data_IF_170987110061
#
_entry.id   IF_170987110061
#
_cell.length_a   1.000
_cell.length_b   1.000
_cell.length_c   1.000
_cell.angle_alpha   90.00
_cell.angle_beta   90.00
_cell.angle_gamma   90.00
#
_symmetry.space_group_name_H-M   'P 1'
#
loop_
_entity.id
_entity.type
_entity.pdbx_description
1 polymer ?
#
# COMPACT_ATOMS: atom_id res chain seq x y z
N UNK A 1 3.99 -19.97 -8.62
CA UNK A 1 5.17 -19.96 -8.11
C UNK A 1 5.04 -19.45 -6.70
N UNK A 2 4.25 -18.19 -6.26
CA UNK A 2 3.54 -18.09 -5.24
C UNK A 2 2.75 -19.56 -4.86
N UNK A 3 2.06 -19.64 -4.43
CA UNK A 3 1.36 -20.85 -4.02
C UNK A 3 2.77 -22.21 -3.79
N UNK A 4 3.62 -22.37 -4.39
CA UNK A 4 4.69 -23.11 -4.25
C UNK A 4 5.82 -23.10 -2.81
N UNK A 5 6.16 -21.97 -3.17
CA UNK A 5 6.90 -20.75 -2.57
C UNK A 5 6.25 -20.94 -0.89
N UNK A 6 5.08 -20.57 -1.04
CA UNK A 6 4.12 -20.10 0.79
C UNK A 6 4.14 -21.91 1.02
N UNK A 7 4.19 -22.70 0.53
CA UNK A 7 3.84 -24.28 1.10
C UNK A 7 5.43 -24.43 1.39
N UNK A 8 6.20 -24.44 0.36
CA UNK A 8 7.92 -24.97 0.93
C UNK A 8 8.21 -24.27 2.27
N UNK A 9 8.06 -22.66 2.37
CA UNK A 9 7.50 -21.60 3.32
C UNK A 9 7.48 -22.58 4.58
N UNK A 10 5.86 -22.85 4.54
CA UNK A 10 5.07 -23.79 5.88
C UNK A 10 6.18 -25.41 5.97
N UNK A 11 6.68 -25.91 5.30
CA UNK A 11 7.39 -27.23 5.36
C UNK A 11 8.68 -27.04 5.91
N UNK A 12 9.32 -25.64 5.83
CA UNK A 12 10.47 -25.02 6.55
C UNK A 12 10.46 -24.64 7.94
N UNK A 13 8.75 -24.12 8.53
CA UNK A 13 8.51 -23.39 9.95
C UNK A 13 8.79 -24.64 10.32
N UNK A 14 8.08 -26.00 10.38
CA UNK A 14 7.50 -27.49 10.89
C UNK A 14 9.15 -27.81 10.96
N UNK A 15 10.42 -27.91 10.26
CA UNK A 15 11.58 -28.08 10.22
C UNK A 15 12.58 -27.34 11.33
N UNK A 16 12.76 -26.21 11.63
CA UNK A 16 12.97 -25.56 12.08
C UNK A 16 12.50 -24.32 13.20
N UNK A 17 11.41 -25.02 13.65
CA UNK A 17 10.30 -24.43 14.64
C UNK A 17 10.44 -22.60 14.39
N UNK A 18 10.22 -22.25 13.32
CA UNK A 18 9.88 -20.66 12.92
C UNK A 18 8.74 -20.59 12.43
N UNK A 19 8.15 -19.27 12.32
CA UNK A 19 7.11 -19.05 12.19
C UNK A 19 7.61 -17.77 10.75
N UNK A 20 6.76 -17.74 9.88
CA UNK A 20 6.84 -17.26 8.49
C UNK A 20 5.72 -15.76 8.53
N UNK A 21 5.95 -14.86 8.19
CA UNK A 21 4.63 -14.41 8.15
C UNK A 21 4.45 -13.83 6.32
N UNK A 22 3.64 -14.27 6.01
CA UNK A 22 4.18 -13.95 4.25
C UNK A 22 3.16 -12.70 4.16
N UNK A 23 3.79 -11.93 3.30
CA UNK A 23 2.78 -10.75 2.78
C UNK A 23 2.97 -10.83 1.39
N UNK A 24 1.51 -10.62 0.53
CA UNK A 24 2.09 -10.65 -0.49
C UNK A 24 1.07 -8.71 -1.02
N UNK A 25 1.96 -8.52 -2.31
CA UNK A 25 1.61 -7.12 -2.68
C UNK A 25 1.02 -7.38 -4.12
N UNK A 26 0.12 -6.58 -4.62
CA UNK A 26 -1.03 -7.12 -5.86
C UNK A 26 -1.02 -5.35 -6.62
N UNK A 27 -1.29 -5.51 -7.65
CA UNK A 27 -1.59 -4.59 -8.55
C UNK A 27 -3.55 -5.06 -9.11
N UNK A 28 -3.84 -6.24 -8.37
CA UNK A 28 -5.00 -6.78 -8.42
C UNK A 28 -5.85 -7.30 -9.60
N UNK A 29 -4.78 -6.60 -10.95
CA UNK A 29 -5.38 -7.12 -12.51
C UNK A 29 -5.56 -9.01 -12.19
N UNK A 30 -5.09 -9.57 -11.43
CA UNK A 30 -5.28 -11.05 -11.63
C UNK A 30 -6.08 -11.45 -10.47
N UNK A 31 -6.98 -10.62 -9.54
CA UNK A 31 -7.31 -10.87 -8.74
C UNK A 31 -8.39 -11.70 -8.55
N UNK A 32 -8.66 -12.98 -8.65
CA UNK A 32 -10.13 -13.55 -8.31
C UNK A 32 -10.05 -14.22 -7.18
N UNK A 33 -11.45 -14.68 -6.98
CA UNK A 33 -12.14 -15.45 -5.90
C UNK A 33 -11.05 -16.61 -5.24
N UNK A 34 -10.01 -17.79 -6.45
CA UNK A 34 -9.58 -18.17 -5.95
C UNK A 34 -8.29 -17.90 -5.33
N UNK A 35 -8.22 -16.41 -5.87
CA UNK A 35 -6.79 -16.15 -5.02
C UNK A 35 -7.07 -15.69 -4.28
N UNK A 36 -7.98 -14.56 -4.04
CA UNK A 36 -8.36 -14.15 -2.42
C UNK A 36 -8.88 -14.91 -1.36
N UNK A 37 -9.25 -16.25 -1.74
CA UNK A 37 -9.01 -17.69 -0.65
C UNK A 37 -7.81 -17.83 -0.34
N UNK A 38 -6.98 -18.33 -1.15
CA UNK A 38 -5.05 -18.56 -1.19
C UNK A 38 -4.99 -17.02 0.39
N UNK A 39 -5.15 -16.20 -0.74
CA UNK A 39 -4.49 -14.56 0.22
C UNK A 39 -5.07 -14.77 1.77
N UNK A 40 -6.61 -14.76 1.96
CA UNK A 40 -7.01 -14.94 2.85
C UNK A 40 -6.64 -16.16 3.91
N UNK A 41 -5.81 -17.02 3.85
CA UNK A 41 -5.82 -18.42 4.13
C UNK A 41 -4.14 -18.03 4.70
N UNK A 42 -3.41 -17.61 3.82
CA UNK A 42 -1.94 -17.90 3.52
C UNK A 42 -1.38 -16.86 4.04
N UNK A 43 -2.08 -15.53 3.70
CA UNK A 43 -1.22 -14.25 3.98
C UNK A 43 -1.35 -13.63 5.31
N UNK A 44 -0.39 -12.68 6.18
CA UNK A 44 -0.74 -12.09 7.10
C UNK A 44 -1.20 -10.69 6.94
N UNK A 45 -0.98 -10.12 5.41
CA UNK A 45 -0.93 -8.96 5.37
C UNK A 45 -1.42 -9.19 3.49
N UNK A 46 -2.04 -8.55 3.33
CA UNK A 46 -2.38 -8.37 1.59
C UNK A 46 -2.37 -6.17 1.34
N UNK A 47 -1.20 -6.29 0.57
CA UNK A 47 -0.96 -5.06 -0.07
C UNK A 47 -1.35 -4.56 -1.22
N UNK A 48 -2.13 -3.82 -1.86
CA UNK A 48 -3.06 -3.54 -2.84
C UNK A 48 -2.86 -2.19 -3.45
N UNK A 49 -2.13 -2.32 -4.31
CA UNK A 49 -1.38 -1.24 -5.22
C UNK A 49 -2.28 0.01 -6.04
N UNK A 50 -2.91 1.18 -5.34
CA UNK A 50 -3.43 1.83 -6.44
C UNK A 50 -2.99 3.31 -5.99
N UNK A 51 -3.18 4.15 -6.50
CA UNK A 51 -2.10 5.57 -6.65
C UNK A 51 -3.06 6.30 -6.11
N UNK A 52 -4.52 6.29 -6.56
CA UNK A 52 -5.15 7.52 -6.14
C UNK A 52 -6.72 7.44 -6.85
N UNK A 53 -7.25 8.64 -6.42
CA UNK A 53 -8.77 8.62 -7.66
C UNK A 53 -8.16 8.27 -8.73
N UNK A 54 -9.61 7.93 -10.11
CA UNK A 54 -9.21 7.05 -10.82
C UNK A 54 -8.21 7.68 -11.94
N UNK A 55 -8.27 9.00 -12.49
CA UNK A 55 -7.32 9.90 -13.26
C UNK A 55 -5.62 10.07 -12.66
N UNK A 56 -6.16 9.59 -11.39
CA UNK A 56 -4.21 9.66 -11.05
C UNK A 56 -4.06 8.43 -10.52
N UNK A 57 -4.99 7.16 -10.30
CA UNK A 57 -4.40 5.51 -11.22
C UNK A 57 -4.03 5.53 -12.51
N UNK A 58 -4.77 5.72 -13.31
CA UNK A 58 -5.11 5.29 -14.44
C UNK A 58 -3.89 5.95 -15.46
N UNK A 59 -3.76 7.46 -14.93
CA UNK A 59 -2.77 8.08 -15.68
C UNK A 59 -0.90 7.05 -15.26
N UNK A 60 -0.68 6.62 -13.67
CA UNK A 60 0.25 5.93 -13.19
C UNK A 60 0.46 4.31 -13.34
N UNK A 61 -0.68 3.66 -13.76
CA UNK A 61 -1.12 2.61 -13.39
C UNK A 61 -1.56 2.41 -15.03
N UNK A 62 -1.73 2.59 -16.76
CA UNK A 62 -2.13 2.17 -17.15
C UNK A 62 -2.06 0.68 -17.82
N UNK A 63 -2.76 -0.07 -18.34
CA UNK A 63 -2.25 -1.00 -19.20
C UNK A 63 -1.81 -1.16 -20.26
N UNK A 64 -1.21 -1.83 -21.14
CA UNK A 64 -0.34 -2.01 -22.57
C UNK A 64 -1.03 -0.84 -23.43
N UNK A 65 -2.34 -1.35 -23.65
CA UNK A 65 -3.17 -0.62 -24.27
C UNK A 65 -3.09 0.88 -24.31
N UNK A 66 -3.26 1.53 -23.18
CA UNK A 66 -3.70 2.64 -22.75
C UNK A 66 -4.92 2.84 -21.85
N UNK A 67 -5.31 1.71 -21.98
CA UNK A 67 -6.97 1.49 -20.77
C UNK A 67 -6.65 2.01 -19.24
N UNK A 68 -7.62 2.46 -18.63
CA UNK A 68 -6.71 2.73 -17.12
C UNK A 68 -7.31 1.27 -16.64
N UNK A 69 -6.16 1.01 -15.37
CA UNK A 69 -6.54 0.00 -14.65
C UNK A 69 -8.18 0.18 -13.62
N UNK A 70 -7.68 1.35 -13.13
CA UNK A 70 -8.96 1.66 -11.83
C UNK A 70 -10.64 1.08 -11.95
N UNK A 71 -11.47 0.94 -12.62
CA UNK A 71 -12.50 0.46 -12.68
C UNK A 71 -12.52 -1.11 -13.11
N UNK A 72 -11.18 -1.82 -13.03
CA UNK A 72 -11.16 -3.32 -12.69
C UNK A 72 -10.66 -3.95 -11.61
N UNK A 73 -9.74 -2.60 -10.74
CA UNK A 73 -9.18 -3.04 -9.72
C UNK A 73 -10.37 -2.81 -8.46
N UNK A 74 -10.24 -1.67 -8.02
CA UNK A 74 -10.96 -1.14 -7.29
C UNK A 74 -12.33 -2.28 -6.97
N UNK A 75 -12.99 -2.47 -7.43
CA UNK A 75 -14.21 -3.64 -6.98
C UNK A 75 -13.52 -4.76 -6.51
N UNK A 76 -12.61 -5.06 -6.98
CA UNK A 76 -11.82 -6.38 -6.23
C UNK A 76 -10.73 -6.25 -4.79
N UNK A 77 -10.60 -5.14 -5.13
CA UNK A 77 -10.21 -4.55 -3.37
C UNK A 77 -10.95 -4.71 -2.41
N UNK A 78 -11.63 -4.08 -2.56
CA UNK A 78 -13.05 -3.55 -1.75
C UNK A 78 -13.37 -5.03 -1.39
N UNK A 79 -13.92 -6.11 -2.13
CA UNK A 79 -14.21 -7.20 -2.07
C UNK A 79 -13.32 -8.02 -1.28
N UNK A 80 -11.78 -7.93 -1.47
CA UNK A 80 -10.91 -8.70 -0.85
C UNK A 80 -11.14 -7.83 0.75
N UNK A 81 -11.16 -6.37 0.60
CA UNK A 81 -10.92 -5.95 2.33
C UNK A 81 -12.42 -6.31 3.25
N UNK A 82 -13.16 -6.54 2.69
CA UNK A 82 -14.21 -6.75 3.21
C UNK A 82 -14.41 -8.25 3.76
N UNK A 83 -13.49 -9.41 3.07
CA UNK A 83 -13.20 -10.87 2.88
C UNK A 83 -12.54 -10.71 4.23
N UNK A 84 -11.44 -9.81 4.65
CA UNK A 84 -10.50 -10.04 5.62
C UNK A 84 -11.38 -8.96 6.45
N UNK A 85 -12.51 -8.45 7.09
CA UNK A 85 -12.90 -7.53 8.14
C UNK A 85 -12.27 -6.20 8.25
N UNK A 86 -11.81 -5.56 7.23
CA UNK A 86 -11.28 -4.48 6.80
C UNK A 86 -9.58 -4.95 7.97
N UNK A 87 -8.89 -5.51 8.05
CA UNK A 87 -7.51 -6.12 8.63
C UNK A 87 -6.99 -6.46 7.88
N UNK A 88 -5.42 -6.68 7.94
CA UNK A 88 -4.44 -7.79 7.58
C UNK A 88 -4.52 -7.28 5.69
N UNK A 89 -4.58 -5.58 5.80
CA UNK A 89 -3.97 -5.61 4.31
C UNK A 89 -4.22 -3.65 4.69
N UNK A 90 -3.68 -3.05 3.26
CA UNK A 90 -3.64 -1.86 3.05
C UNK A 90 -3.78 -1.41 1.70
N UNK A 91 -4.84 -0.20 1.66
CA UNK A 91 -4.45 0.23 0.45
C UNK A 91 -3.05 0.61 0.37
N UNK A 92 -2.41 0.75 -0.79
CA UNK A 92 -1.14 1.24 -1.03
C UNK A 92 -0.72 2.38 -2.24
N UNK A 93 -0.38 3.33 -1.91
CA UNK A 93 -0.54 4.35 -3.53
C UNK A 93 0.98 5.47 -3.19
N UNK A 94 1.35 5.94 -4.51
CA UNK A 94 2.32 7.13 -4.35
C UNK A 94 1.97 8.30 -4.85
N UNK A 95 2.29 9.37 -3.93
CA UNK A 95 1.87 10.14 -4.61
C UNK A 95 3.20 10.61 -5.24
N UNK A 96 3.25 11.62 -6.14
CA UNK A 96 4.52 12.21 -6.95
C UNK A 96 3.78 14.12 -7.27
N UNK A 97 4.93 14.68 -7.96
CA UNK A 97 4.97 15.97 -8.58
C UNK A 97 3.73 16.23 -9.13
N UNK A 98 2.77 15.66 -9.59
CA UNK A 98 1.41 15.08 -10.66
C UNK A 98 0.36 15.17 -9.91
N UNK A 99 0.23 14.63 -8.65
CA UNK A 99 -0.96 14.84 -7.41
C UNK A 99 -0.54 15.28 -6.24
N UNK A 100 0.33 16.23 -5.84
CA UNK A 100 0.45 17.00 -4.78
C UNK A 100 -0.86 16.73 -4.05
N UNK A 101 -1.89 17.16 -4.43
CA UNK A 101 -3.61 16.91 -3.78
C UNK A 101 -3.65 16.10 -3.40
N UNK A 102 -2.44 14.97 -2.61
CA UNK A 102 -2.40 13.53 -2.49
C UNK A 102 -3.74 13.24 -1.20
N UNK A 103 -4.02 14.29 -0.28
CA UNK A 103 -5.26 14.24 0.76
C UNK A 103 -6.34 13.92 0.17
N UNK A 104 -6.57 14.24 -1.27
CA UNK A 104 -8.24 14.00 -1.32
C UNK A 104 -8.24 12.54 -2.14
N UNK A 105 -6.97 12.02 -2.50
CA UNK A 105 -6.85 10.49 -2.91
C UNK A 105 -6.66 9.68 -1.53
N UNK A 106 -6.40 10.24 -0.62
CA UNK A 106 -6.72 9.42 0.84
C UNK A 106 -8.44 9.68 1.02
N UNK A 107 -8.42 10.56 0.95
CA UNK A 107 -9.95 10.88 1.28
C UNK A 107 -11.38 10.43 0.32
N UNK A 108 -10.68 10.33 -1.00
CA UNK A 108 -11.34 9.23 -1.52
C UNK A 108 -11.14 7.68 -1.66
N UNK A 109 -10.05 6.41 -1.11
CA UNK A 109 -10.07 5.48 -0.26
C UNK A 109 -11.25 5.33 0.92
N UNK A 110 -10.96 6.08 1.76
CA UNK A 110 -12.44 6.18 2.78
C UNK A 110 -13.60 6.34 2.28
N UNK A 111 -13.67 7.50 1.50
CA UNK A 111 -15.10 7.01 1.25
C UNK A 111 -15.44 6.00 0.30
N UNK A 112 -14.63 4.78 -0.31
CA UNK A 112 -14.94 3.78 -0.76
C UNK A 112 -14.95 2.83 0.55
N UNK A 113 -14.81 2.98 1.46
CA UNK A 113 -14.74 1.72 2.49
C UNK A 113 -13.68 1.02 2.78
N UNK A 114 -12.32 1.77 2.48
CA UNK A 114 -10.97 1.27 2.99
C UNK A 114 -10.90 1.60 4.42
N UNK A 115 -10.46 1.00 4.82
CA UNK A 115 -11.03 1.36 6.77
C UNK A 115 -8.16 1.20 7.00
N UNK A 116 -7.88 0.60 5.68
CA UNK A 116 -6.28 0.29 5.71
C UNK A 116 -5.98 0.95 4.89
N UNK A 117 -5.18 2.38 4.83
CA UNK A 117 -4.57 3.22 3.45
C UNK A 117 -3.33 3.66 4.15
N UNK A 118 -2.56 3.49 3.16
CA UNK A 118 -0.88 4.19 2.88
C UNK A 118 -0.87 4.51 1.65
N UNK A 119 -0.34 5.98 1.63
CA UNK A 119 0.11 6.91 0.87
C UNK A 119 1.62 7.62 0.89
N UNK A 120 2.49 6.92 0.06
CA UNK A 120 3.76 7.56 0.27
C UNK A 120 4.42 8.34 -0.44
N UNK A 121 5.51 9.22 -0.24
CA UNK A 121 6.08 10.22 -1.50
C UNK A 121 6.80 9.26 -2.19
N UNK A 122 6.88 9.65 -4.05
CA UNK A 122 7.90 8.91 -4.66
C UNK A 122 9.57 9.09 -4.64
N UNK A 123 10.20 8.23 -4.91
CA UNK A 123 11.30 8.69 -4.33
C UNK A 123 12.16 7.90 -5.94
N UNK A 124 12.75 9.07 -6.49
CA UNK A 124 13.03 8.69 -7.69
C UNK A 124 14.34 9.77 -7.79
N UNK A 125 15.35 10.39 -8.84
CA UNK A 125 16.44 10.76 -9.09
C UNK A 125 15.60 12.27 -9.88
N UNK A 126 16.46 12.96 -9.06
CA UNK A 126 16.06 15.27 -9.22
C UNK A 126 15.29 15.28 -11.03
N UNK A 127 15.95 14.45 -11.80
CA UNK A 127 15.65 14.28 -13.25
C UNK A 127 14.62 13.82 -13.42
N UNK A 128 14.33 12.79 -12.30
CA UNK A 128 12.93 12.56 -12.99
C UNK A 128 11.60 13.50 -12.96
N UNK A 129 10.60 13.32 -14.37
CA UNK A 129 9.29 14.29 -14.24
C UNK A 129 8.55 13.85 -12.93
N UNK A 130 8.71 12.94 -12.28
CA UNK A 130 7.80 12.17 -11.08
C UNK A 130 8.10 12.94 -10.11
N UNK A 131 9.68 13.29 -9.75
CA UNK A 131 10.31 13.68 -8.74
C UNK A 131 9.44 14.75 -7.96
N UNK A 132 9.68 14.56 -6.88
CA UNK A 132 8.72 15.79 -5.77
C UNK A 132 10.46 16.88 -5.84
N UNK A 133 10.22 17.52 -5.81
CA UNK A 133 11.06 19.05 -5.87
C UNK A 133 11.30 20.12 -4.73
N UNK A 134 12.35 20.73 -4.29
CA UNK A 134 12.04 21.30 -3.14
C UNK A 134 10.95 22.55 -3.20
N UNK A 135 10.38 23.36 -4.13
CA UNK A 135 9.52 24.36 -4.45
C UNK A 135 7.88 23.14 -4.37
N UNK A 136 8.12 22.17 -4.31
CA UNK A 136 7.04 21.25 -4.18
C UNK A 136 6.43 21.31 -2.30
N UNK A 137 7.26 21.16 -1.47
CA UNK A 137 7.35 20.91 -0.23
C UNK A 137 6.39 21.57 1.00
N UNK A 138 6.45 23.38 0.37
CA UNK A 138 5.07 23.85 1.05
C UNK A 138 3.62 23.13 0.72
N UNK A 139 3.73 22.96 -0.17
CA UNK A 139 2.26 22.48 -0.49
C UNK A 139 1.77 20.87 0.02
N UNK A 140 3.31 20.01 -0.02
CA UNK A 140 3.04 18.64 0.84
C UNK A 140 2.64 18.97 2.47
N UNK A 141 3.60 20.21 3.09
CA UNK A 141 3.55 20.25 4.71
C UNK A 141 1.48 20.80 4.52
N UNK A 142 1.17 21.27 3.92
CA UNK A 142 -0.23 22.22 3.60
C UNK A 142 -1.08 20.90 3.36
N UNK A 143 -0.72 19.57 2.84
CA UNK A 143 -1.30 17.77 2.24
C UNK A 143 -1.56 17.85 3.09
N UNK A 144 -0.72 17.38 4.25
CA UNK A 144 -0.59 16.79 4.99
C UNK A 144 -1.14 17.37 6.43
N UNK A 145 -1.17 18.50 6.53
CA UNK A 145 -2.31 19.40 7.51
C UNK A 145 -3.29 19.23 7.69
N UNK A 146 -3.90 19.22 6.29
CA UNK A 146 -5.45 19.45 5.48
C UNK A 146 -5.85 17.52 5.82
N UNK A 147 -5.15 16.93 5.48
CA UNK A 147 -5.13 15.02 5.81
C UNK A 147 -5.26 14.50 7.24
N UNK A 148 -3.93 15.50 8.26
CA UNK A 148 -4.96 15.41 9.80
C UNK A 148 -5.91 15.76 10.20
N UNK A 149 -6.29 17.22 9.95
CA UNK A 149 -7.54 17.58 10.25
C UNK A 149 -8.81 16.53 9.67
N UNK A 150 -8.98 16.48 8.59
CA UNK A 150 -9.96 15.46 7.56
C UNK A 150 -9.86 14.20 9.10
N UNK A 151 -9.07 13.90 9.13
CA UNK A 151 -8.78 12.34 9.82
C UNK A 151 -9.12 12.36 11.21
N UNK A 152 -8.97 13.65 11.93
CA UNK A 152 -9.93 14.07 13.57
C UNK A 152 -11.30 14.26 13.02
N UNK A 153 -11.79 14.80 12.05
CA UNK A 153 -13.03 15.10 11.88
C UNK A 153 -14.07 13.75 11.33
N UNK A 154 -13.17 12.65 10.57
CA UNK A 154 -13.75 11.63 10.49
C UNK A 154 -14.11 10.12 11.55
N UNK A 155 -13.05 10.54 12.37
CA UNK A 155 -13.12 9.90 13.66
C UNK A 155 -13.99 10.58 14.70
N UNK A 156 -14.06 11.48 14.96
CA UNK A 156 -15.21 12.10 15.78
C UNK A 156 -16.78 11.85 14.95
N UNK A 157 -16.84 12.00 13.60
CA UNK A 157 -18.21 11.26 13.30
C UNK A 157 -18.37 10.03 12.98
N UNK A 158 -17.44 8.92 14.03
CA UNK A 158 -17.72 7.73 13.65
C UNK A 158 -17.33 6.93 12.08
N UNK A 159 -16.47 7.43 11.39
CA UNK A 159 -16.00 7.21 9.71
C UNK A 159 -14.51 7.12 10.23
N UNK A 160 -13.79 6.75 11.33
CA UNK A 160 -12.43 6.72 11.17
C UNK A 160 -11.88 5.60 10.27
N UNK A 161 -10.32 5.88 9.85
CA UNK A 161 -9.93 5.11 9.04
C UNK A 161 -8.49 4.83 9.82
N UNK A 162 -7.68 3.98 9.44
CA UNK A 162 -6.43 3.92 9.64
C UNK A 162 -5.43 4.87 8.48
N UNK A 163 -4.45 5.50 8.71
CA UNK A 163 -3.60 6.13 7.42
C UNK A 163 -2.03 5.71 8.25
N UNK A 164 -1.63 4.77 7.68
CA UNK A 164 -0.34 4.34 8.24
C UNK A 164 0.66 5.16 8.84
N UNK A 165 0.86 5.84 7.86
CA UNK A 165 2.06 7.08 8.36
C UNK A 165 1.89 8.21 9.79
N UNK A 166 0.52 8.01 10.23
CA UNK A 166 0.00 8.76 11.09
C UNK A 166 0.22 7.62 12.68
N UNK A 167 0.56 6.18 12.42
CA UNK A 167 0.37 5.52 13.55
C UNK A 167 1.70 5.73 13.54
N UNK A 168 1.93 6.45 14.77
CA UNK A 168 3.44 6.56 15.47
C UNK A 168 3.47 6.17 16.74
N UNK A 169 4.19 5.65 17.28
CA UNK A 169 4.61 4.99 18.07
C UNK A 169 5.35 6.64 19.27
N UNK A 170 4.57 7.37 19.82
CA UNK A 170 5.08 8.26 20.32
C UNK A 170 5.58 7.77 21.89
N UNK A 171 5.93 6.78 21.91
CA UNK A 171 6.43 6.04 23.31
C UNK A 171 8.12 5.73 23.09
N UNK A 172 7.96 4.98 22.29
CA UNK A 172 9.29 4.05 21.54
C UNK A 172 9.92 4.64 20.80
N UNK A 173 9.50 6.32 20.50
CA UNK A 173 10.28 6.80 19.50
C UNK A 173 10.65 6.10 18.26
N UNK A 174 11.42 6.81 17.08
CA UNK A 174 11.45 6.74 15.70
C UNK A 174 12.56 5.33 15.82
N UNK A 175 12.14 4.44 14.90
CA UNK A 175 13.33 3.65 14.47
C UNK A 175 14.59 3.98 14.22
N UNK A 176 15.28 3.91 15.00
CA UNK A 176 16.66 4.50 14.23
C UNK A 176 17.37 3.92 13.43
N UNK A 177 16.86 2.13 13.40
CA UNK A 177 17.60 1.42 12.42
C UNK A 177 17.20 1.93 11.01
N UNK A 178 15.44 2.19 10.71
CA UNK A 178 15.31 2.86 9.49
C UNK A 178 15.91 3.82 9.36
N UNK A 179 16.31 4.60 10.12
CA UNK A 179 17.10 5.85 9.28
C UNK A 179 18.31 5.50 8.77
N UNK A 180 18.73 4.29 8.85
CA UNK A 180 20.53 4.16 9.34
C UNK A 180 20.76 3.51 7.84
N UNK A 181 19.47 2.52 7.38
CA UNK A 181 19.73 1.33 6.86
C UNK A 181 18.86 1.57 5.28
N UNK A 182 17.83 2.24 5.43
CA UNK A 182 16.65 2.29 4.69
C UNK A 182 15.68 1.57 4.90
N UNK A 183 15.39 0.65 3.67
CA UNK A 183 14.31 -0.31 3.73
C UNK A 183 14.37 -1.79 4.22
N UNK A 184 15.53 -1.98 3.97
CA UNK A 184 15.97 -3.37 4.26
C UNK A 184 15.59 -4.03 3.40
N UNK A 185 15.03 -3.87 2.17
CA UNK A 185 14.58 -4.79 1.18
C UNK A 185 15.66 -5.90 0.08
N UNK A 186 15.85 -7.00 0.50
CA UNK A 186 16.58 -7.89 -0.09
C UNK A 186 18.13 -8.23 1.07
N UNK A 187 17.58 -7.21 2.00
CA UNK A 187 19.29 -7.35 3.44
C UNK A 187 18.67 -8.04 4.26
N UNK A 188 17.40 -7.66 5.08
CA UNK A 188 16.53 -8.08 6.38
C UNK A 188 15.55 -8.69 5.95
N UNK A 189 14.99 -8.51 4.75
CA UNK A 189 13.76 -9.82 4.14
C UNK A 189 13.79 -9.83 2.51
N UNK A 190 13.70 -11.36 2.45
CA UNK A 190 13.69 -11.77 0.83
C UNK A 190 12.51 -10.90 0.05
N UNK A 191 12.92 -10.33 -0.96
CA UNK A 191 11.98 -10.00 -2.18
C UNK A 191 11.98 -10.39 -3.47
N UNK A 192 10.36 -11.64 -3.35
CA UNK A 192 10.24 -12.44 -4.80
C UNK A 192 9.63 -11.44 -5.98
N UNK A 193 9.97 -11.22 -7.21
CA UNK A 193 8.83 -10.67 -8.02
C UNK A 193 8.13 -11.94 -8.75
N UNK A 194 7.01 -11.30 -9.11
CA UNK A 194 6.52 -12.81 -10.20
C UNK A 194 7.21 -13.23 -11.34
N UNK A 195 8.65 -12.40 -11.74
CA UNK A 195 9.20 -13.02 -12.76
C UNK A 195 10.25 -13.37 -12.12
N UNK A 196 10.94 -13.54 -11.08
CA UNK A 196 11.32 -14.44 -9.77
C UNK A 196 13.18 -13.41 -10.63
N UNK A 197 13.17 -12.46 -10.50
CA UNK A 197 13.75 -11.40 -10.79
C UNK A 197 14.01 -10.65 -9.14
N UNK A 198 15.24 -11.01 -8.70
CA UNK A 198 15.58 -10.14 -7.53
C UNK A 198 16.37 -8.71 -7.80
#
# INVERSE_FOLDING_TARGET
>A
VVKQLVAYGREQEKLHDKHFRFTLTTNGVLLNDDIMEFANKEMDNVVLSIDGRKEVNDRMRPFRKGAGSYDLIVPKFQKLAESRNQEKYYIRGTFTRNNLDFSKDVEHFADLGFEQVSIEPVVGEDTDPYAIQKEDLPQIFEEYDRLAKMIIDREKSGRGFNFFHFMIDLEGGPCLYKRLSGCGSGTEYPVSYTHLRA
#
